data_IF_199665174043
#
_entry.id   IF_199665174043
#
_cell.length_a   1.000
_cell.length_b   1.000
_cell.length_c   1.000
_cell.angle_alpha   90.00
_cell.angle_beta   90.00
_cell.angle_gamma   90.00
#
_symmetry.space_group_name_H-M   'P 1'
#
loop_
_entity.id
_entity.type
_entity.pdbx_description
1 polymer ?
#
# COMPACT_ATOMS: atom_id res chain seq x y z
N UNK A 1 3.97 -3.88 16.26
CA UNK A 1 2.84 -2.68 15.34
C UNK A 1 2.81 -3.16 14.14
N UNK A 2 3.31 -3.77 13.39
CA UNK A 2 2.53 -3.97 11.72
C UNK A 2 2.10 -5.02 12.11
N UNK A 3 2.25 -6.32 13.00
CA UNK A 3 1.57 -7.26 12.12
C UNK A 3 -0.23 -7.30 13.52
N UNK A 4 -0.46 -5.91 13.87
CA UNK A 4 -1.69 -5.63 14.92
C UNK A 4 -2.37 -4.77 13.91
N UNK A 5 -1.77 -3.81 12.95
CA UNK A 5 -2.62 -3.12 12.18
C UNK A 5 -2.97 -4.48 11.04
N UNK A 6 -2.13 -5.49 10.51
CA UNK A 6 -2.71 -6.62 9.74
C UNK A 6 -3.21 -6.92 9.81
N UNK A 7 -3.88 -7.45 11.04
CA UNK A 7 -4.59 -7.97 11.92
C UNK A 7 -6.07 -7.05 11.88
N UNK A 8 -5.82 -5.78 12.30
CA UNK A 8 -6.75 -4.95 12.35
C UNK A 8 -7.68 -4.80 10.77
N UNK A 9 -6.77 -4.81 9.59
CA UNK A 9 -7.31 -4.62 8.69
C UNK A 9 -8.10 -5.28 8.14
N UNK A 10 -7.52 -6.66 8.00
CA UNK A 10 -8.76 -7.66 7.72
C UNK A 10 -9.70 -7.78 8.51
N UNK A 11 -9.58 -7.82 9.92
CA UNK A 11 -11.05 -7.38 10.73
C UNK A 11 -12.01 -6.48 10.48
N UNK A 12 -11.49 -5.70 10.31
CA UNK A 12 -12.48 -3.82 10.13
C UNK A 12 -12.77 -4.30 8.68
N UNK A 13 -12.38 -4.61 7.96
CA UNK A 13 -12.83 -4.86 6.43
C UNK A 13 -13.60 -6.08 6.09
N UNK A 14 -13.22 -7.11 7.16
CA UNK A 14 -14.57 -8.61 6.85
C UNK A 14 -15.84 -7.97 7.55
N UNK A 15 -15.68 -7.03 8.58
CA UNK A 15 -16.91 -6.74 9.46
C UNK A 15 -17.94 -5.51 9.03
N UNK A 16 -16.72 -4.78 8.47
CA UNK A 16 -17.73 -3.35 8.07
C UNK A 16 -17.40 -3.52 6.58
N UNK A 17 -16.48 -3.84 5.91
CA UNK A 17 -16.02 -3.19 4.65
C UNK A 17 -15.77 -2.23 4.43
N UNK A 18 -15.51 -1.46 3.21
CA UNK A 18 -14.77 0.12 2.95
C UNK A 18 -14.11 -0.24 2.32
N UNK A 19 -12.74 0.45 2.60
CA UNK A 19 -11.40 0.61 2.22
C UNK A 19 -10.22 0.80 3.78
N UNK A 20 -9.60 -0.15 3.07
CA UNK A 20 -8.82 0.20 3.99
C UNK A 20 -7.18 0.82 3.22
N UNK A 21 -6.24 1.87 4.01
CA UNK A 21 -5.64 2.46 3.05
C UNK A 21 -4.57 2.67 3.66
N UNK A 22 -3.14 2.26 4.28
CA UNK A 22 -1.65 2.89 5.07
C UNK A 22 -2.24 4.51 4.81
N UNK A 23 -1.38 5.18 5.96
CA UNK A 23 -1.49 6.66 5.92
C UNK A 23 -0.39 7.32 4.92
N UNK A 24 0.72 6.10 4.23
CA UNK A 24 1.25 7.26 3.41
C UNK A 24 1.41 7.18 1.93
N UNK A 25 -0.31 6.67 1.69
CA UNK A 25 -0.88 6.63 0.23
C UNK A 25 -1.67 7.90 -0.12
N UNK A 26 -1.00 8.49 -0.96
CA UNK A 26 -1.56 9.57 -1.94
C UNK A 26 -2.63 9.53 -2.98
N UNK A 27 -3.62 10.48 -3.10
CA UNK A 27 -4.77 10.22 -3.48
C UNK A 27 -5.04 10.77 -4.45
N UNK A 28 -4.61 10.66 -5.71
CA UNK A 28 -4.30 11.52 -6.70
C UNK A 28 -5.67 11.71 -8.02
N UNK A 29 -6.61 10.42 -7.26
CA UNK A 29 -8.00 10.36 -8.30
C UNK A 29 -9.35 9.91 -6.89
N UNK A 30 -10.07 10.60 -6.84
CA UNK A 30 -11.24 10.52 -5.70
C UNK A 30 -11.65 8.92 -6.05
N UNK A 31 -11.93 8.42 -5.12
CA UNK A 31 -12.09 6.87 -4.75
C UNK A 31 -13.44 6.07 -5.88
N UNK A 32 -14.51 7.74 -5.76
CA UNK A 32 -15.92 7.36 -6.48
C UNK A 32 -15.59 7.27 -7.83
N UNK A 33 -14.74 7.22 -8.58
CA UNK A 33 -14.38 7.13 -10.07
C UNK A 33 -13.43 6.25 -10.47
N UNK A 34 -13.09 5.33 -9.60
CA UNK A 34 -12.33 4.30 -10.20
C UNK A 34 -12.34 3.14 -9.65
N UNK A 35 -12.61 2.90 -8.44
CA UNK A 35 -12.63 2.09 -7.40
C UNK A 35 -13.90 0.90 -7.78
N UNK A 36 -14.79 1.65 -8.28
CA UNK A 36 -16.10 0.74 -8.25
C UNK A 36 -16.11 -0.31 -9.29
N UNK A 37 -15.23 0.30 -10.20
CA UNK A 37 -15.32 -0.57 -11.83
C UNK A 37 -14.40 -1.76 -11.40
N UNK A 38 -13.17 -1.66 -10.71
CA UNK A 38 -12.32 -2.90 -10.36
C UNK A 38 -12.67 -3.39 -8.92
N UNK A 39 -13.38 -3.35 -8.23
CA UNK A 39 -13.98 -3.68 -6.64
C UNK A 39 -15.42 -4.68 -7.06
N UNK A 40 -15.80 -4.45 -8.44
CA UNK A 40 -17.36 -5.16 -9.25
C UNK A 40 -17.74 -6.38 -8.11
N UNK A 41 -16.93 -7.32 -8.00
CA UNK A 41 -17.10 -8.64 -6.97
C UNK A 41 -17.26 -8.21 -5.60
N UNK A 42 -16.68 -6.89 -5.11
CA UNK A 42 -16.75 -7.05 -3.77
C UNK A 42 -15.48 -7.02 -3.03
N UNK A 43 -14.18 -6.92 -3.46
CA UNK A 43 -13.00 -7.11 -3.21
C UNK A 43 -12.32 -6.42 -4.41
N UNK A 44 -11.24 -5.90 -3.96
CA UNK A 44 -9.88 -5.04 -4.66
C UNK A 44 -8.38 -4.86 -3.78
N UNK A 45 -7.29 -5.22 -4.47
CA UNK A 45 -6.18 -5.11 -3.90
C UNK A 45 -5.35 -4.75 -5.09
N UNK A 46 -4.36 -3.95 -5.20
CA UNK A 46 -3.53 -3.94 -6.10
C UNK A 46 -2.31 -5.29 -6.12
N UNK A 47 -1.93 -5.70 -7.44
CA UNK A 47 -1.47 -7.33 -7.69
C UNK A 47 -0.50 -7.15 -8.03
N UNK A 48 0.94 -8.19 -7.56
CA UNK A 48 1.79 -8.47 -8.39
C UNK A 48 1.89 -8.83 -9.20
N UNK A 49 2.16 -8.41 -10.33
CA UNK A 49 1.88 -9.16 -12.06
C UNK A 49 3.14 -9.27 -12.39
N UNK A 50 3.07 -10.04 -13.72
CA UNK A 50 4.87 -10.85 -13.76
C UNK A 50 5.02 -9.19 -14.58
N UNK A 51 4.55 -8.39 -15.15
CA UNK A 51 5.34 -6.87 -15.16
C UNK A 51 5.64 -6.15 -14.37
N UNK A 52 4.99 -6.25 -13.15
CA UNK A 52 5.88 -5.48 -12.16
C UNK A 52 6.99 -7.11 -11.02
N UNK A 53 7.30 -7.81 -11.43
CA UNK A 53 7.96 -9.04 -11.09
C UNK A 53 9.32 -8.59 -10.61
N UNK A 54 9.98 -7.43 -11.88
CA UNK A 54 11.42 -7.29 -11.05
C UNK A 54 11.43 -6.30 -9.93
N UNK A 55 10.81 -5.37 -9.35
CA UNK A 55 10.35 -4.92 -8.81
C UNK A 55 10.80 -5.65 -7.00
N UNK A 56 10.44 -6.90 -6.71
CA UNK A 56 10.67 -8.02 -6.17
C UNK A 56 11.11 -8.91 -5.96
N UNK A 57 12.21 -8.68 -7.10
CA UNK A 57 13.19 -9.93 -6.87
C UNK A 57 14.09 -9.50 -6.41
N UNK A 58 15.10 -11.10 -5.17
CA UNK A 58 14.56 -11.99 -5.15
C UNK A 58 13.61 -12.58 -4.28
N UNK A 59 13.04 -11.33 -3.82
CA UNK A 59 12.12 -12.07 -2.32
C UNK A 59 10.71 -12.61 -2.52
N UNK A 60 10.16 -13.08 -1.76
CA UNK A 60 9.31 -13.95 -1.41
C UNK A 60 8.07 -13.07 -2.95
N UNK A 61 7.76 -14.57 -3.04
CA UNK A 61 6.63 -13.89 -4.46
C UNK A 61 5.01 -13.65 -3.56
N UNK A 62 4.04 -12.58 -4.18
CA UNK A 62 3.34 -12.11 -3.45
C UNK A 62 2.36 -12.10 -4.11
N UNK A 63 1.14 -12.28 -4.37
CA UNK A 63 0.13 -12.16 -5.34
C UNK A 63 -0.84 -10.84 -5.50
N UNK A 64 -0.47 -10.54 -3.82
CA UNK A 64 -1.27 -9.35 -3.68
C UNK A 64 -0.47 -7.99 -2.89
N UNK A 65 -0.97 -6.91 -2.50
CA UNK A 65 -0.34 -5.88 -1.95
C UNK A 65 -1.46 -6.10 -0.58
N UNK A 66 -0.98 -5.28 0.82
CA UNK A 66 -1.70 -5.34 1.78
C UNK A 66 -1.65 -3.83 2.51
N UNK A 67 -1.32 -2.87 1.59
CA UNK A 67 -1.65 -1.44 2.39
C UNK A 67 -2.70 -0.99 1.32
N UNK A 68 -3.44 -0.77 0.27
CA UNK A 68 -4.27 -0.28 0.56
C UNK A 68 -5.70 -1.57 0.15
N UNK A 69 -6.58 -1.87 0.41
CA UNK A 69 -7.68 -3.22 0.43
C UNK A 69 -8.81 -2.28 0.30
N UNK A 70 -9.93 -2.78 -0.41
CA UNK A 70 -10.82 -2.69 -0.57
C UNK A 70 -11.65 -3.84 -0.65
N UNK A 71 -12.67 -4.20 0.44
CA UNK A 71 -13.73 -5.08 0.40
C UNK A 71 -15.24 -4.72 1.09
N UNK A 72 -16.50 -5.32 0.28
CA UNK A 72 -17.68 -5.62 1.04
C UNK A 72 -17.83 -6.14 2.09
N UNK A 73 -18.10 -5.66 3.23
CA UNK A 73 -19.00 -6.11 4.37
C UNK A 73 -19.37 -8.16 3.98
N UNK A 74 -18.25 -9.15 4.81
CA UNK A 74 -18.33 -10.50 4.94
C UNK A 74 -18.31 -10.84 3.39
N UNK A 75 -17.17 -10.20 2.62
CA UNK A 75 -16.62 -10.81 1.16
C UNK A 75 -16.05 -12.02 1.46
N UNK A 76 -15.68 -13.06 0.57
CA UNK A 76 -14.74 -14.56 0.93
C UNK A 76 -13.85 -14.37 0.86
N UNK A 77 -12.91 -13.28 0.00
CA UNK A 77 -11.68 -13.30 0.17
C UNK A 77 -11.22 -12.42 1.51
N UNK A 78 -11.66 -11.24 1.76
CA UNK A 78 -11.38 -10.93 3.11
C UNK A 78 -11.71 -11.68 4.34
N UNK A 79 -12.53 -12.52 4.58
CA UNK A 79 -13.32 -13.43 5.35
C UNK A 79 -12.17 -14.54 5.97
N UNK A 80 -12.03 -15.13 4.56
CA UNK A 80 -10.89 -16.39 4.43
C UNK A 80 -9.44 -16.05 4.74
N UNK A 81 -9.12 -14.56 4.67
CA UNK A 81 -7.85 -14.00 4.53
C UNK A 81 -7.54 -13.75 6.13
N UNK A 82 -9.08 -13.51 6.98
CA UNK A 82 -8.60 -12.89 8.46
C UNK A 82 -8.73 -14.26 9.38
N UNK A 83 -10.02 -15.33 8.90
CA UNK A 83 -9.71 -16.84 9.50
C UNK A 83 -8.61 -16.82 9.71
N UNK A 84 -7.98 -17.42 8.39
CA UNK A 84 -7.03 -17.75 8.63
C UNK A 84 -5.34 -16.49 9.29
N UNK A 85 -5.45 -15.74 9.28
CA UNK A 85 -4.59 -14.68 9.92
C UNK A 85 -4.95 -15.01 11.71
N UNK A 86 -6.14 -14.99 11.91
CA UNK A 86 -6.55 -15.51 13.39
C UNK A 86 -5.82 -16.55 13.74
N UNK A 87 -6.06 -17.89 12.73
CA UNK A 87 -5.60 -19.09 12.85
C UNK A 87 -4.41 -18.91 13.86
N UNK A 88 -3.53 -18.58 12.65
CA UNK A 88 -2.03 -18.15 12.59
C UNK A 88 -1.71 -17.31 13.66
N UNK A 89 -2.47 -16.35 14.45
CA UNK A 89 -2.15 -15.98 16.21
C UNK A 89 -2.50 -16.34 16.94
N UNK A 90 -3.64 -17.65 17.26
CA UNK A 90 -4.03 -18.40 18.26
C UNK A 90 -3.69 -18.93 19.01
N UNK A 91 -2.39 -19.72 18.18
CA UNK A 91 -1.41 -20.51 19.43
C UNK A 91 -0.58 -20.03 20.03
N UNK A 92 -0.67 -18.27 20.75
CA UNK A 92 0.39 -17.20 21.28
C UNK A 92 1.55 -16.97 20.85
N UNK A 93 1.23 -16.72 19.31
CA UNK A 93 2.42 -16.41 19.08
C UNK A 93 2.66 -15.23 19.47
N UNK A 94 4.29 -14.31 19.38
CA UNK A 94 4.20 -13.39 20.00
C UNK A 94 5.14 -12.31 18.97
N UNK A 95 5.39 -13.23 18.11
CA UNK A 95 6.19 -12.63 16.44
C UNK A 95 5.77 -13.17 15.53
N UNK A 96 5.90 -12.72 13.98
CA UNK A 96 5.22 -13.77 12.91
C UNK A 96 7.31 -14.40 12.55
N UNK A 97 6.73 -15.43 11.88
CA UNK A 97 7.68 -16.10 11.14
C UNK A 97 8.37 -15.50 10.18
N UNK A 98 8.05 -14.64 9.74
CA UNK A 98 8.30 -13.62 8.55
C UNK A 98 7.74 -12.54 8.41
N UNK A 99 8.50 -11.35 7.68
CA UNK A 99 7.59 -10.10 7.89
C UNK A 99 6.50 -9.77 6.83
N UNK A 100 6.46 -11.00 5.84
CA UNK A 100 5.50 -11.01 4.97
C UNK A 100 4.43 -11.74 5.30
N UNK A 101 4.33 -12.25 6.80
CA UNK A 101 3.34 -13.15 6.98
C UNK A 101 1.44 -13.31 6.59
N UNK A 102 1.37 -11.84 6.55
CA UNK A 102 -0.08 -11.92 5.40
C UNK A 102 -0.36 -12.68 3.75
N UNK A 103 1.09 -12.05 3.16
CA UNK A 103 0.64 -12.51 2.34
C UNK A 103 1.15 -13.74 2.03
N UNK A 104 1.92 -14.76 2.79
CA UNK A 104 1.85 -16.20 2.61
C UNK A 104 0.70 -16.61 3.16
N UNK A 105 -0.16 -16.23 3.95
CA UNK A 105 -1.03 -16.63 4.21
C UNK A 105 -2.44 -16.87 2.69
N UNK A 106 -2.22 -15.48 2.43
CA UNK A 106 -3.18 -15.36 0.85
C UNK A 106 -2.78 -16.28 -0.33
N UNK A 107 -1.34 -16.44 -0.59
CA UNK A 107 -0.56 -17.28 -1.48
C UNK A 107 -1.38 -19.03 -0.54
N UNK A 108 -1.52 -19.04 0.63
CA UNK A 108 -1.58 -20.45 0.89
C UNK A 108 -3.42 -20.61 0.76
N UNK A 109 -4.12 -20.09 1.42
CA UNK A 109 -5.45 -20.05 0.62
C UNK A 109 -5.77 -20.18 -1.00
N UNK A 110 -4.83 -19.20 -1.50
CA UNK A 110 -4.97 -19.62 -3.11
C UNK A 110 -4.92 -20.40 -3.97
N UNK A 111 -4.10 -21.69 -2.85
CA UNK A 111 -2.93 -22.90 -3.40
C UNK A 111 -4.31 -23.77 -2.82
N UNK A 112 -4.75 -23.72 -1.20
CA UNK A 112 -5.68 -24.92 -0.60
C UNK A 112 -7.09 -24.42 -0.44
N UNK A 113 -7.74 -23.30 -0.63
CA UNK A 113 -9.12 -23.36 -0.68
C UNK A 113 -9.27 -22.98 -2.29
N UNK A 114 -10.50 -24.16 -2.89
CA UNK A 114 -10.86 -23.85 -4.13
C UNK A 114 -12.10 -22.91 -4.61
N UNK A 115 -12.95 -22.12 -3.32
CA UNK A 115 -13.42 -21.18 -3.29
C UNK A 115 -12.88 -19.76 -2.82
N UNK A 116 -12.29 -20.13 -2.35
CA UNK A 116 -10.68 -18.37 -2.11
C UNK A 116 -10.42 -18.27 -3.39
N UNK A 117 -9.49 -19.38 -4.17
CA UNK A 117 -9.39 -19.25 -5.56
C UNK A 117 -9.89 -18.68 -6.57
N UNK A 118 -11.63 -19.26 -6.39
CA UNK A 118 -12.31 -18.64 -7.35
C UNK A 118 -12.79 -17.78 -7.11
N UNK A 119 -12.87 -16.77 -6.30
CA UNK A 119 -13.33 -15.36 -5.84
C UNK A 119 -11.94 -14.69 -6.38
N UNK A 120 -11.06 -14.96 -5.90
CA UNK A 120 -9.56 -14.46 -6.49
C UNK A 120 -9.67 -14.29 -7.93
N UNK A 121 -9.96 -15.18 -8.84
CA UNK A 121 -9.74 -15.50 -10.39
C UNK A 121 -10.84 -14.51 -10.84
N UNK A 122 -12.08 -13.90 -10.21
CA UNK A 122 -13.05 -12.82 -10.78
C UNK A 122 -12.19 -11.64 -10.41
N UNK A 123 -11.40 -11.35 -9.57
CA UNK A 123 -11.19 -10.05 -9.45
C UNK A 123 -9.68 -9.18 -10.70
N UNK A 124 -10.28 -7.82 -10.83
CA UNK A 124 -9.17 -7.81 -11.58
C UNK A 124 -7.94 -7.86 -11.35
N UNK A 125 -6.79 -7.98 -12.46
CA UNK A 125 -5.43 -8.42 -12.03
C UNK A 125 -4.48 -6.39 -12.18
N UNK A 126 -5.23 -5.71 -11.07
CA UNK A 126 -4.18 -4.10 -12.19
C UNK A 126 -3.12 -4.84 -10.55
N UNK A 127 -1.74 -4.51 -11.90
CA UNK A 127 -0.36 -4.38 -11.41
C UNK A 127 -0.18 -3.38 -10.30
N UNK A 128 0.52 -3.41 -9.60
CA UNK A 128 1.06 -2.47 -8.17
C UNK A 128 2.31 -1.71 -8.84
N UNK A 129 2.76 -1.39 -9.74
CA UNK A 129 4.06 -0.75 -10.23
C UNK A 129 3.54 1.08 -10.44
N UNK A 130 2.06 0.89 -10.95
CA UNK A 130 1.55 2.18 -11.23
C UNK A 130 1.42 2.87 -10.07
N UNK A 131 0.76 2.21 -8.93
CA UNK A 131 0.90 3.19 -7.14
C UNK A 131 2.32 3.83 -6.81
N UNK A 132 3.97 3.11 -7.70
CA UNK A 132 4.88 3.13 -7.42
C UNK A 132 5.71 4.66 -7.95
N UNK A 133 4.76 5.06 -9.01
CA UNK A 133 5.75 5.48 -9.81
C UNK A 133 6.02 6.63 -9.41
N UNK A 134 5.60 7.94 -8.46
CA UNK A 134 6.27 8.75 -7.42
C UNK A 134 7.51 8.10 -6.51
N UNK A 135 7.35 6.91 -6.79
CA UNK A 135 8.63 6.56 -5.41
C UNK A 135 9.52 5.95 -6.01
N UNK A 136 9.48 5.79 -7.38
CA UNK A 136 10.45 5.06 -8.55
C UNK A 136 11.02 6.48 -8.88
N UNK A 137 10.19 7.95 -9.11
CA UNK A 137 10.85 8.98 -10.02
C UNK A 137 11.79 9.23 -8.88
N UNK A 138 11.55 9.17 -7.36
CA UNK A 138 12.11 9.92 -6.50
C UNK A 138 13.21 9.58 -5.90
N UNK A 139 13.49 7.97 -6.85
CA UNK A 139 14.54 7.07 -6.07
C UNK A 139 15.58 7.07 -7.66
N UNK A 140 14.84 7.13 -8.50
CA UNK A 140 15.74 6.53 -9.92
C UNK A 140 16.02 8.22 -10.90
N UNK A 141 15.14 9.13 -10.67
CA UNK A 141 15.37 10.43 -11.13
C UNK A 141 14.73 10.26 -12.68
N UNK A 142 13.04 9.56 -12.84
CA UNK A 142 12.59 9.82 -13.94
C UNK A 142 11.78 10.82 -14.66
N UNK A 143 11.25 11.05 -15.81
CA UNK A 143 10.53 12.49 -16.40
C UNK A 143 9.38 13.06 -15.57
N UNK A 144 9.47 13.85 -14.57
CA UNK A 144 8.52 14.28 -13.58
C UNK A 144 7.28 14.36 -14.20
N UNK A 145 7.47 15.14 -15.92
CA UNK A 145 6.60 15.96 -16.28
C UNK A 145 5.58 14.53 -17.01
N UNK A 146 6.13 13.71 -17.63
CA UNK A 146 5.31 12.29 -18.01
C UNK A 146 4.46 12.05 -16.92
N UNK A 147 5.22 11.23 -15.73
CA UNK A 147 4.60 10.53 -14.35
C UNK A 147 3.57 11.92 -13.64
N UNK A 148 3.88 13.09 -14.22
CA UNK A 148 2.16 14.14 -13.55
C UNK A 148 1.15 13.67 -14.57
N UNK A 149 1.50 13.90 -15.92
CA UNK A 149 0.49 13.09 -16.65
C UNK A 149 -0.39 12.01 -16.53
N UNK A 150 0.76 11.14 -16.29
CA UNK A 150 -0.34 9.99 -15.82
C UNK A 150 -1.24 10.12 -14.71
N UNK A 151 -0.46 10.79 -13.72
CA UNK A 151 -1.31 10.78 -12.53
C UNK A 151 -2.51 11.98 -13.13
N UNK A 152 -2.46 13.26 -13.90
CA UNK A 152 -3.27 13.61 -13.99
C UNK A 152 -4.66 13.09 -15.06
N UNK A 153 -3.85 11.69 -15.95
CA UNK A 153 -5.11 11.48 -16.68
C UNK A 153 -5.65 10.52 -15.83
N UNK A 154 -5.46 10.00 -14.47
CA UNK A 154 -5.70 9.29 -13.59
C UNK A 154 -6.31 7.41 -13.56
N UNK A 155 -4.57 7.55 -14.61
CA UNK A 155 -3.95 5.99 -14.75
C UNK A 155 -3.23 5.33 -13.64
N UNK A 156 -3.35 6.14 -12.58
CA UNK A 156 -2.33 5.76 -11.40
C UNK A 156 -3.01 6.69 -10.28
N UNK A 157 -4.16 6.40 -9.95
CA UNK A 157 -5.65 7.05 -9.10
C UNK A 157 -4.69 6.88 -7.78
N UNK A 158 -3.69 6.39 -7.06
CA UNK A 158 -3.49 6.39 -6.10
C UNK A 158 -1.67 6.22 -6.07
N UNK A 159 -0.75 6.42 -5.34
CA UNK A 159 0.34 6.81 -4.96
C UNK A 159 1.16 6.25 -3.32
N UNK A 160 1.55 5.36 -3.19
CA UNK A 160 2.20 4.32 -2.42
C UNK A 160 3.61 5.40 -1.86
N UNK A 161 3.54 6.18 -1.32
CA UNK A 161 5.07 7.13 -0.82
C UNK A 161 5.23 6.69 0.62
N UNK A 162 6.87 7.58 1.14
CA UNK A 162 7.62 7.36 2.01
C UNK A 162 7.16 7.92 3.12
N UNK A 163 7.45 8.53 4.21
CA UNK A 163 6.75 9.33 5.30
C UNK A 163 8.73 9.67 5.38
N UNK A 164 9.52 8.78 5.36
CA UNK A 164 11.22 9.88 5.71
C UNK A 164 11.67 9.80 4.74
N UNK A 165 11.05 10.47 3.83
CA UNK A 165 12.17 11.34 2.51
C UNK A 165 12.90 12.24 3.06
N UNK A 166 14.26 12.35 2.91
CA UNK A 166 15.33 13.11 2.93
C UNK A 166 15.01 14.67 2.12
N UNK A 167 14.92 16.07 2.67
CA UNK A 167 14.52 17.11 2.22
C UNK A 167 14.81 16.99 0.60
N UNK A 168 15.52 16.86 -0.20
CA UNK A 168 16.28 16.28 -1.48
C UNK A 168 15.00 15.41 -2.33
N UNK A 169 14.89 14.40 -1.50
CA UNK A 169 13.81 13.46 -1.96
C UNK A 169 12.73 13.42 -2.18
N UNK A 170 12.20 14.77 -1.07
CA UNK A 170 10.89 15.37 -0.98
C UNK A 170 10.76 16.66 -2.01
N UNK A 171 11.62 17.27 -2.55
CA UNK A 171 11.96 18.38 -3.53
C UNK A 171 11.66 17.51 -4.50
N UNK A 172 12.05 16.42 -4.81
CA UNK A 172 11.97 15.28 -6.34
C UNK A 172 10.57 15.05 -6.17
N UNK A 173 9.76 14.82 -4.85
CA UNK A 173 8.45 14.33 -5.05
C UNK A 173 7.78 15.32 -5.35
N UNK A 174 8.13 16.76 -5.13
CA UNK A 174 7.11 18.29 -5.11
C UNK A 174 7.27 18.36 -6.50
N UNK A 175 8.47 17.76 -7.79
CA UNK A 175 8.44 18.15 -9.02
C UNK A 175 6.98 17.47 -9.64
N UNK A 176 6.28 16.35 -8.71
CA UNK A 176 5.61 15.62 -9.64
C UNK A 176 3.61 15.46 -8.73
N UNK A 177 3.90 16.09 -7.44
CA UNK A 177 2.99 16.31 -6.79
C UNK A 177 3.57 17.46 -5.32
N UNK A 178 3.10 18.75 -6.01
CA UNK A 178 3.46 20.06 -5.77
C UNK A 178 2.87 19.73 -4.27
N UNK A 179 1.77 19.60 -3.83
CA UNK A 179 1.66 19.39 -2.74
C UNK A 179 2.35 19.12 -1.49
N UNK A 180 3.24 18.18 -1.99
CA UNK A 180 4.00 17.30 -0.43
C UNK A 180 4.64 18.44 0.54
N UNK A 181 5.07 19.65 -0.47
CA UNK A 181 5.86 20.85 0.03
C UNK A 181 4.50 21.59 0.71
N UNK A 182 4.64 21.74 2.07
CA UNK A 182 3.91 22.61 2.70
C UNK A 182 4.42 23.84 2.18
N UNK A 183 2.93 24.63 1.81
CA UNK A 183 3.84 26.34 1.61
C UNK A 183 4.14 26.77 3.15
N UNK A 184 5.25 26.94 3.40
CA UNK A 184 6.12 27.40 4.35
C UNK A 184 5.82 29.06 4.13
N UNK A 185 4.46 29.76 5.27
CA UNK A 185 4.74 31.29 5.23
C UNK A 185 6.05 31.38 5.31
N UNK A 186 6.27 32.40 4.65
CA UNK A 186 8.01 33.02 4.93
C UNK A 186 8.19 33.64 6.30
N UNK A 187 8.60 33.06 7.35
CA UNK A 187 8.57 33.38 8.81
C UNK A 187 8.80 32.44 9.37
N UNK A 188 8.52 31.19 9.95
CA UNK A 188 9.17 30.23 10.77
C UNK A 188 10.01 29.23 9.94
N UNK A 189 11.11 29.36 10.52
CA UNK A 189 12.66 28.76 10.08
C UNK A 189 12.91 28.69 11.81
N UNK A 190 12.85 26.92 12.10
CA UNK A 190 12.91 26.67 13.57
C UNK A 190 14.57 27.01 14.00
N UNK A 191 14.68 27.63 14.63
CA UNK A 191 16.08 28.55 15.41
C UNK A 191 16.96 26.96 15.67
N UNK A 192 18.07 27.03 15.22
CA UNK A 192 19.43 26.21 15.21
C UNK A 192 19.08 25.31 16.86
N UNK A 193 19.06 23.87 17.17
CA UNK A 193 19.58 23.95 18.71
C UNK A 193 20.46 24.11 19.16
N UNK A 194 20.53 25.06 20.39
CA UNK A 194 22.33 25.10 21.33
C UNK A 194 23.19 24.04 21.60
N UNK A 195 24.36 23.95 20.94
CA UNK A 195 24.97 22.77 21.23
C UNK A 195 24.94 22.54 22.30
N UNK A 196 25.53 21.22 22.88
CA UNK A 196 25.61 20.95 24.63
C UNK A 196 26.89 21.28 25.31
N UNK A 197 26.80 22.15 26.40
CA UNK A 197 28.13 22.88 26.93
C UNK A 197 28.96 21.53 27.18
N UNK A 198 30.58 21.10 27.03
CA UNK A 198 31.03 20.88 27.41
C UNK A 198 31.32 20.83 28.69
N UNK A 199 31.43 19.65 29.41
CA UNK A 199 31.35 18.90 31.32
C UNK A 199 33.18 19.10 31.06
N UNK A 200 33.63 19.98 31.97
CA UNK A 200 34.80 19.48 32.63
C UNK A 200 35.10 18.61 33.52
#
# INVERSE_FOLDING_TARGET
MQSYADLLRLRLLARHGGVWADGTVWCATPLDHWLPLVAQRGFFAFQWTDADAWMIWPNVRRRVTNWFLAATPRNRVIEGWEAQALAYWAGGRRKPHVYYWPHMLFEYLGLTDLGFRRAMAEVPGIGCYGPHLVHDHVEHGGDAAAIRALLDSGAAPVQKLRWNWPAEKLARAAKVIPALVPDVPAGSAPEPAAAPAAAS
#
